data_IF_073210513191
#
_entry.id   IF_073210513191
#
_cell.length_a   1.000
_cell.length_b   1.000
_cell.length_c   1.000
_cell.angle_alpha   90.00
_cell.angle_beta   90.00
_cell.angle_gamma   90.00
#
_symmetry.space_group_name_H-M   'P 1'
#
loop_
_entity.id
_entity.type
_entity.pdbx_description
1 polymer ?
#
# COMPACT_ATOMS: atom_id res chain seq x y z
N UNK A 1 -21.39 25.03 -61.50
CA UNK A 1 -21.76 24.84 -62.56
C UNK A 1 -21.41 23.47 -63.51
N UNK A 2 -22.11 22.60 -63.89
CA UNK A 2 -22.76 21.10 -63.04
C UNK A 2 -22.52 19.91 -63.84
N UNK A 3 -22.71 18.98 -63.39
CA UNK A 3 -23.46 18.10 -64.16
C UNK A 3 -23.93 16.77 -62.87
N UNK A 4 -25.14 16.49 -63.41
CA UNK A 4 -26.18 15.71 -62.58
C UNK A 4 -26.36 14.22 -63.70
N UNK A 5 -26.05 13.02 -63.03
CA UNK A 5 -26.57 12.02 -64.09
C UNK A 5 -27.30 11.49 -63.19
N UNK A 6 -28.75 11.26 -63.09
CA UNK A 6 -29.65 10.24 -62.97
C UNK A 6 -29.55 9.06 -63.98
N UNK A 7 -29.82 7.84 -63.58
CA UNK A 7 -30.35 6.45 -64.44
C UNK A 7 -30.96 5.71 -63.42
N UNK A 8 -32.03 5.49 -62.98
CA UNK A 8 -33.05 4.56 -63.68
C UNK A 8 -33.16 3.07 -63.32
N UNK A 9 -34.16 2.62 -62.61
CA UNK A 9 -34.45 1.13 -62.00
C UNK A 9 -35.18 0.66 -63.04
N UNK A 10 -34.99 -1.37 -63.09
CA UNK A 10 -36.12 -1.56 -63.38
C UNK A 10 -36.52 -2.85 -62.26
N UNK A 11 -38.16 -2.69 -62.23
CA UNK A 11 -38.86 -3.69 -61.18
C UNK A 11 -38.81 -4.65 -62.15
N UNK A 12 -39.17 -5.77 -61.66
CA UNK A 12 -39.59 -7.36 -61.89
C UNK A 12 -39.85 -7.85 -60.94
N UNK A 13 -40.85 -8.14 -59.96
CA UNK A 13 -42.28 -9.15 -60.58
C UNK A 13 -41.75 -10.15 -60.20
N UNK A 14 -43.51 -10.68 -59.33
CA UNK A 14 -43.85 -11.22 -58.29
C UNK A 14 -43.77 -12.75 -59.31
N UNK A 15 -43.47 -13.87 -57.85
CA UNK A 15 -44.12 -15.04 -57.80
C UNK A 15 -44.12 -16.04 -56.77
N UNK A 16 -44.89 -15.87 -56.14
CA UNK A 16 -45.09 -17.05 -54.69
C UNK A 16 -44.83 -18.23 -54.94
N UNK A 17 -44.51 -19.55 -54.37
CA UNK A 17 -45.71 -20.18 -53.84
C UNK A 17 -45.83 -21.10 -52.06
N UNK A 18 -46.58 -21.76 -52.00
CA UNK A 18 -47.51 -21.90 -50.58
C UNK A 18 -46.82 -22.36 -49.78
N UNK A 19 -47.61 -22.43 -48.69
CA UNK A 19 -46.88 -22.69 -47.49
C UNK A 19 -46.35 -24.83 -47.25
N UNK A 20 -45.67 -24.87 -46.39
CA UNK A 20 -46.03 -26.29 -45.34
C UNK A 20 -45.33 -25.76 -44.09
N UNK A 21 -46.33 -26.63 -43.06
CA UNK A 21 -46.52 -26.39 -41.80
C UNK A 21 -45.41 -27.56 -41.46
N UNK A 22 -44.67 -26.70 -40.42
CA UNK A 22 -44.73 -27.69 -38.64
C UNK A 22 -43.76 -27.45 -37.83
N UNK A 23 -43.24 -27.29 -37.21
CA UNK A 23 -42.24 -26.84 -36.21
C UNK A 23 -42.32 -26.23 -34.97
N UNK A 24 -43.00 -26.56 -34.09
CA UNK A 24 -43.48 -26.36 -32.68
C UNK A 24 -41.70 -25.24 -32.19
N UNK A 25 -42.23 -24.30 -32.09
CA UNK A 25 -40.61 -23.56 -31.18
C UNK A 25 -40.79 -23.82 -29.62
N UNK A 26 -40.47 -24.46 -28.67
CA UNK A 26 -40.25 -24.29 -27.59
C UNK A 26 -39.59 -22.88 -27.55
N UNK A 27 -40.14 -22.14 -26.68
CA UNK A 27 -40.60 -21.01 -26.06
C UNK A 27 -39.45 -21.07 -24.88
N UNK A 28 -38.12 -20.52 -25.08
CA UNK A 28 -37.20 -20.85 -23.95
C UNK A 28 -37.87 -18.95 -23.21
N UNK A 29 -38.23 -19.42 -21.75
CA UNK A 29 -38.34 -18.91 -20.76
C UNK A 29 -37.02 -17.68 -20.95
N UNK A 30 -37.66 -16.32 -20.79
CA UNK A 30 -36.11 -15.30 -20.37
C UNK A 30 -35.30 -15.54 -19.14
N UNK A 31 -33.95 -15.54 -19.46
CA UNK A 31 -33.64 -15.44 -18.30
C UNK A 31 -33.41 -14.39 -17.34
N UNK A 32 -33.71 -14.55 -15.99
CA UNK A 32 -33.70 -13.71 -14.99
C UNK A 32 -32.75 -13.07 -15.18
N UNK A 33 -32.83 -11.90 -15.28
CA UNK A 33 -31.60 -10.92 -14.83
C UNK A 33 -30.42 -11.05 -13.88
N UNK A 34 -29.24 -10.83 -13.78
CA UNK A 34 -28.46 -11.33 -13.31
C UNK A 34 -28.73 -10.29 -12.27
N UNK A 35 -28.32 -11.13 -10.73
CA UNK A 35 -28.79 -10.68 -9.54
C UNK A 35 -27.40 -10.26 -9.36
N UNK A 36 -27.66 -8.28 -9.29
CA UNK A 36 -26.77 -7.27 -8.47
C UNK A 36 -25.95 -7.98 -6.91
N UNK A 37 -24.90 -8.09 -6.81
CA UNK A 37 -24.70 -8.72 -5.72
C UNK A 37 -24.36 -6.50 -5.16
N UNK A 38 -25.08 -7.04 -3.99
CA UNK A 38 -25.13 -5.52 -3.07
C UNK A 38 -23.95 -4.94 -3.48
N UNK A 39 -23.55 -3.86 -3.73
CA UNK A 39 -22.50 -2.87 -3.50
C UNK A 39 -21.93 -2.68 -1.73
N UNK A 40 -20.82 -3.26 -1.47
CA UNK A 40 -20.57 -3.11 -0.03
C UNK A 40 -20.86 -1.71 0.25
N UNK A 41 -22.00 -2.10 1.17
CA UNK A 41 -21.84 -0.91 2.45
C UNK A 41 -20.64 -0.05 2.92
N UNK A 42 -20.35 1.41 2.03
CA UNK A 42 -19.21 2.14 2.59
C UNK A 42 -19.26 2.50 3.81
N UNK A 43 -18.76 1.86 4.38
CA UNK A 43 -18.91 1.90 6.47
C UNK A 43 -18.13 2.96 6.37
N UNK A 44 -18.76 4.37 7.20
CA UNK A 44 -18.15 5.49 7.23
C UNK A 44 -17.02 5.29 8.43
N UNK A 45 -16.02 5.02 8.13
CA UNK A 45 -14.70 4.81 9.34
C UNK A 45 -14.83 6.29 9.64
N UNK A 46 -14.85 6.81 10.86
CA UNK A 46 -14.07 7.58 11.35
C UNK A 46 -13.06 7.55 12.41
N UNK A 47 -11.86 7.95 11.32
CA UNK A 47 -10.33 7.71 12.04
C UNK A 47 -10.17 8.30 13.41
N UNK A 48 -8.85 7.82 13.86
CA UNK A 48 -8.42 8.49 15.20
C UNK A 48 -8.01 10.01 15.11
N UNK A 49 -7.65 10.59 14.04
CA UNK A 49 -7.46 11.88 13.32
C UNK A 49 -9.28 12.82 13.69
N UNK A 50 -10.22 12.30 13.46
CA UNK A 50 -11.20 12.73 13.90
C UNK A 50 -12.04 12.92 15.11
N UNK A 51 -11.22 12.68 16.11
CA UNK A 51 -11.76 12.01 16.95
C UNK A 51 -11.27 13.28 18.13
N UNK A 52 -11.22 14.33 17.53
CA UNK A 52 -10.89 15.65 18.34
C UNK A 52 -11.27 15.49 19.91
N UNK A 53 -12.01 15.26 20.34
CA UNK A 53 -12.59 15.16 21.45
C UNK A 53 -11.76 14.50 22.86
N UNK A 54 -11.06 13.62 22.24
CA UNK A 54 -10.19 11.96 22.46
C UNK A 54 -8.88 12.56 22.96
N UNK A 55 -8.15 13.50 22.10
CA UNK A 55 -6.97 13.48 21.99
C UNK A 55 -6.21 15.28 22.42
N UNK A 56 -7.17 16.19 21.87
CA UNK A 56 -7.10 17.68 21.83
C UNK A 56 -6.91 17.84 23.32
N UNK A 57 -7.51 17.72 24.72
CA UNK A 57 -7.19 17.98 26.55
C UNK A 57 -5.43 17.58 26.48
N UNK A 58 -5.22 16.55 25.51
CA UNK A 58 -3.75 16.00 25.96
C UNK A 58 -2.52 17.02 25.68
N UNK A 59 -2.93 17.96 24.29
CA UNK A 59 -1.95 18.56 23.53
C UNK A 59 -2.51 19.88 23.63
N UNK A 60 -3.10 20.85 24.94
CA UNK A 60 -3.03 21.78 24.98
C UNK A 60 -2.45 22.24 26.15
N UNK A 61 -1.61 23.83 25.96
CA UNK A 61 -0.31 23.77 26.56
C UNK A 61 1.01 23.04 26.29
N UNK A 62 0.99 22.37 25.55
CA UNK A 62 2.03 21.31 24.65
C UNK A 62 2.81 21.76 23.73
N UNK A 63 4.15 21.57 23.41
CA UNK A 63 4.45 21.72 21.98
C UNK A 63 4.69 20.86 21.44
N UNK A 64 3.81 20.69 20.23
CA UNK A 64 3.40 19.34 19.65
C UNK A 64 4.27 19.64 18.44
N UNK A 65 4.88 18.35 18.41
CA UNK A 65 5.43 17.38 17.09
C UNK A 65 4.68 16.80 15.86
N UNK A 66 4.59 17.01 15.15
CA UNK A 66 3.38 16.24 14.07
C UNK A 66 4.55 15.30 13.16
N UNK A 67 4.11 13.85 13.26
CA UNK A 67 4.60 13.22 12.42
C UNK A 67 3.71 13.06 11.25
N UNK A 68 3.73 13.70 10.15
CA UNK A 68 2.30 13.88 9.30
C UNK A 68 2.89 13.46 7.83
N UNK A 69 1.79 13.43 6.78
CA UNK A 69 2.01 13.44 5.68
C UNK A 69 0.70 13.83 4.95
N UNK A 70 0.67 14.14 3.54
CA UNK A 70 -0.22 14.25 2.74
C UNK A 70 -1.92 13.43 3.36
N UNK A 71 -1.96 12.18 4.23
CA UNK A 71 -2.87 11.63 4.05
C UNK A 71 -3.34 11.93 5.71
N UNK A 72 -3.00 13.02 6.19
CA UNK A 72 -2.80 13.46 7.78
C UNK A 72 -3.70 14.29 7.25
N UNK A 73 -5.38 13.92 7.56
CA UNK A 73 -6.27 15.04 7.41
C UNK A 73 -7.36 14.39 8.37
N UNK A 74 -8.56 15.74 8.91
CA UNK A 74 -9.37 15.64 9.19
C UNK A 74 -10.69 15.75 8.67
N UNK A 75 -11.58 15.04 8.00
CA UNK A 75 -12.13 15.25 7.26
C UNK A 75 -11.57 16.00 5.81
N UNK A 76 -11.61 16.66 4.92
CA UNK A 76 -10.81 17.80 4.63
C UNK A 76 -9.80 18.14 4.86
N UNK A 77 -9.22 18.78 5.60
CA UNK A 77 -8.53 19.83 6.02
C UNK A 77 -7.25 18.89 6.87
N UNK A 78 -6.43 19.43 6.25
CA UNK A 78 -5.06 18.50 7.08
C UNK A 78 -5.17 19.01 8.31
N UNK A 79 -4.35 18.20 9.14
CA UNK A 79 -4.65 17.80 10.33
C UNK A 79 -4.01 19.29 11.10
N UNK A 80 -2.55 19.59 10.21
CA UNK A 80 -1.86 20.62 11.05
C UNK A 80 -2.66 22.24 10.90
N UNK A 81 -3.83 22.11 10.18
CA UNK A 81 -4.26 23.34 9.74
C UNK A 81 -5.26 22.82 11.06
N UNK A 82 -6.34 21.90 11.15
CA UNK A 82 -7.32 21.90 12.11
C UNK A 82 -6.81 21.89 13.46
N UNK A 83 -5.27 21.32 13.85
CA UNK A 83 -4.75 21.31 15.49
C UNK A 83 -4.98 22.93 15.42
N UNK A 84 -4.25 23.73 14.89
CA UNK A 84 -3.59 25.40 14.55
C UNK A 84 -5.17 25.87 15.03
N UNK A 85 -6.21 25.77 14.01
CA UNK A 85 -7.16 26.37 14.28
C UNK A 85 -7.83 26.16 16.02
N UNK A 86 -7.94 25.30 16.25
CA UNK A 86 -8.24 24.89 17.88
C UNK A 86 -6.94 25.23 18.93
N UNK A 87 -5.93 26.14 18.39
CA UNK A 87 -5.14 26.87 19.47
C UNK A 87 -4.20 25.56 19.93
N UNK A 88 -3.77 24.85 19.35
CA UNK A 88 -2.52 23.54 19.70
C UNK A 88 -1.24 24.57 19.10
N UNK A 89 -0.37 24.70 19.98
CA UNK A 89 1.15 25.46 19.64
C UNK A 89 1.53 23.84 18.60
N UNK A 90 1.43 24.26 17.42
CA UNK A 90 2.42 23.16 16.39
C UNK A 90 3.98 23.67 16.53
N UNK A 91 4.87 23.13 17.03
CA UNK A 91 6.08 23.84 16.81
C UNK A 91 6.93 22.75 15.81
N UNK A 92 6.65 21.74 15.16
CA UNK A 92 7.53 21.03 14.01
C UNK A 92 6.58 19.78 13.47
N UNK A 93 6.63 19.90 11.63
CA UNK A 93 6.02 19.08 11.21
C UNK A 93 7.78 17.83 10.80
N UNK A 94 7.53 16.78 11.56
CA UNK A 94 8.64 15.33 10.94
C UNK A 94 8.23 15.13 9.83
N UNK A 95 8.67 15.19 8.63
CA UNK A 95 8.41 14.99 7.34
C UNK A 95 9.02 13.45 6.53
N UNK A 96 8.27 12.25 6.56
CA UNK A 96 8.56 10.80 6.10
C UNK A 96 9.09 10.93 4.84
N UNK A 97 9.37 10.01 4.17
CA UNK A 97 9.29 9.31 2.60
C UNK A 97 8.12 10.21 1.85
N UNK A 98 8.03 10.71 0.18
CA UNK A 98 7.14 11.63 0.02
C UNK A 98 7.09 13.07 0.30
N UNK A 99 7.74 13.18 1.70
CA UNK A 99 7.75 14.61 2.53
C UNK A 99 6.29 14.73 2.95
N UNK A 100 5.79 16.16 3.84
CA UNK A 100 5.05 16.15 3.87
C UNK A 100 3.50 16.54 3.10
N UNK A 101 3.87 17.24 1.76
CA UNK A 101 2.55 17.36 0.83
C UNK A 101 2.10 16.01 -0.15
N UNK A 102 3.44 14.77 0.00
CA UNK A 102 3.15 13.66 -0.44
C UNK A 102 3.86 14.04 -2.08
N UNK A 103 4.31 15.26 -2.34
CA UNK A 103 5.03 15.23 -4.01
C UNK A 103 6.28 14.67 -4.19
N UNK A 104 7.20 14.78 -3.12
CA UNK A 104 8.13 13.80 -3.81
C UNK A 104 8.68 12.41 -3.98
N UNK A 105 9.15 12.10 -5.02
CA UNK A 105 9.27 10.56 -5.13
C UNK A 105 9.75 9.71 -4.65
N UNK A 106 9.55 8.37 -4.84
CA UNK A 106 10.31 7.35 -4.02
C UNK A 106 11.65 7.82 -3.67
N UNK A 107 12.39 7.05 -2.90
CA UNK A 107 13.52 7.89 -2.29
C UNK A 107 14.50 9.05 -2.41
N UNK A 108 13.99 10.30 -2.80
CA UNK A 108 13.91 11.39 -2.94
C UNK A 108 14.36 11.96 -1.34
N UNK A 109 15.04 12.91 -1.26
CA UNK A 109 15.72 13.28 -0.23
C UNK A 109 14.87 14.26 0.35
N UNK A 110 14.29 14.63 1.10
CA UNK A 110 13.19 15.19 2.18
C UNK A 110 14.11 15.95 2.91
N UNK A 111 14.18 17.55 2.12
CA UNK A 111 14.85 18.85 2.87
C UNK A 111 14.41 19.21 3.95
N UNK A 112 14.93 19.68 5.01
CA UNK A 112 14.21 20.52 5.87
C UNK A 112 13.98 21.99 5.52
N UNK A 113 12.52 22.07 6.17
CA UNK A 113 12.25 23.93 5.53
C UNK A 113 10.87 24.36 6.80
N UNK A 114 10.16 25.04 5.64
CA UNK A 114 8.54 25.36 6.38
C UNK A 114 7.27 25.10 5.49
N UNK A 115 6.83 24.83 6.11
CA UNK A 115 5.42 24.73 5.67
C UNK A 115 4.70 26.48 5.01
N UNK A 116 4.30 26.63 3.47
CA UNK A 116 4.58 27.50 3.12
C UNK A 116 3.02 28.25 3.75
N UNK A 117 2.33 27.39 3.85
CA UNK A 117 0.67 27.64 4.22
C UNK A 117 0.67 28.26 6.07
N UNK A 118 1.09 27.00 6.77
CA UNK A 118 0.99 27.04 8.21
C UNK A 118 2.29 27.79 8.86
N UNK A 119 3.56 27.83 8.08
CA UNK A 119 5.04 28.53 8.60
C UNK A 119 5.28 27.76 9.69
N UNK A 120 5.08 26.78 10.01
CA UNK A 120 5.56 25.42 10.81
C UNK A 120 6.94 24.93 10.34
N UNK A 121 8.12 25.09 11.11
CA UNK A 121 9.16 24.05 10.78
C UNK A 121 9.00 22.36 10.03
N UNK A 122 9.63 22.50 9.33
CA UNK A 122 9.45 21.23 8.47
C UNK A 122 10.50 20.45 8.97
N UNK A 123 11.06 19.19 9.68
CA UNK A 123 11.91 18.60 9.52
C UNK A 123 12.02 17.17 8.50
N UNK A 124 13.20 17.00 8.20
CA UNK A 124 12.86 15.26 7.33
C UNK A 124 13.66 14.57 8.64
N UNK A 125 12.57 13.26 8.04
CA UNK A 125 12.73 12.11 9.01
C UNK A 125 12.97 10.65 7.77
N UNK A 126 13.27 11.18 6.92
CA UNK A 126 13.81 10.70 5.63
C UNK A 126 14.88 10.62 4.84
N UNK A 127 15.92 9.89 4.63
CA UNK A 127 16.98 10.50 3.39
C UNK A 127 18.49 9.85 4.58
N UNK A 128 18.92 11.04 4.92
CA UNK A 128 20.24 11.22 5.73
C UNK A 128 20.02 11.01 7.58
N UNK A 129 19.11 11.24 7.87
CA UNK A 129 18.03 11.05 9.05
C UNK A 129 16.97 10.29 8.91
N UNK A 130 16.88 9.28 9.96
CA UNK A 130 15.50 8.25 10.14
C UNK A 130 14.49 8.28 10.76
N UNK A 131 15.43 8.14 12.36
CA UNK A 131 15.23 8.64 13.52
C UNK A 131 15.07 10.38 13.89
N UNK A 132 14.20 10.92 14.87
CA UNK A 132 14.43 12.53 14.68
C UNK A 132 15.64 12.01 15.63
N UNK A 133 16.34 13.12 15.88
CA UNK A 133 17.17 13.26 16.69
C UNK A 133 17.39 14.39 18.20
N UNK A 134 17.79 14.12 19.33
CA UNK A 134 17.65 15.36 20.36
C UNK A 134 17.55 16.59 20.14
N UNK A 135 18.18 16.88 19.29
CA UNK A 135 18.09 18.78 18.89
C UNK A 135 16.85 18.64 17.97
N UNK A 136 16.03 17.80 16.82
CA UNK A 136 14.80 17.97 16.32
C UNK A 136 13.88 18.00 17.48
N UNK A 137 14.04 17.77 18.60
CA UNK A 137 13.17 17.40 19.89
C UNK A 137 13.16 17.92 20.59
N UNK A 138 14.15 19.05 20.76
CA UNK A 138 14.41 19.77 22.06
C UNK A 138 12.68 20.92 22.44
N UNK A 139 12.24 21.12 21.19
CA UNK A 139 11.24 22.80 21.07
C UNK A 139 10.10 21.66 20.86
N UNK A 140 9.51 19.94 21.15
CA UNK A 140 8.49 19.44 21.17
C UNK A 140 8.27 18.80 22.81
N UNK A 141 7.08 18.89 23.13
CA UNK A 141 6.83 18.38 24.71
C UNK A 141 6.02 16.69 24.39
N UNK A 142 5.22 16.93 22.77
CA UNK A 142 4.78 15.82 22.52
C UNK A 142 4.63 15.52 21.29
N UNK A 143 4.89 14.43 20.83
CA UNK A 143 4.53 13.90 19.45
C UNK A 143 3.38 13.09 19.24
N UNK A 144 2.76 13.88 17.65
CA UNK A 144 1.98 12.93 17.18
C UNK A 144 1.69 12.12 15.71
N UNK A 145 1.93 11.17 15.55
CA UNK A 145 1.64 10.06 14.46
C UNK A 145 0.40 9.86 13.59
N UNK A 146 0.39 10.90 12.84
CA UNK A 146 -1.02 10.38 11.99
C UNK A 146 -0.57 10.29 10.14
N UNK A 147 -0.30 8.88 10.03
CA UNK A 147 0.11 8.54 8.78
C UNK A 147 -0.61 7.02 8.25
N UNK A 148 -1.28 7.03 6.86
CA UNK A 148 -1.55 6.02 6.50
C UNK A 148 -0.91 5.18 6.29
N UNK A 149 -1.06 3.48 6.63
CA UNK A 149 -0.18 2.96 6.14
C UNK A 149 -0.99 1.66 5.20
N UNK A 150 -0.21 1.25 4.60
CA UNK A 150 -0.96 -0.09 3.76
C UNK A 150 -0.73 -1.58 3.76
N UNK A 151 -0.71 -1.86 5.20
CA UNK A 151 -0.52 -2.89 5.55
C UNK A 151 0.54 -3.86 5.59
N UNK A 152 2.16 -3.56 4.48
CA UNK A 152 3.09 -4.41 4.16
C UNK A 152 4.16 -3.58 4.64
N UNK A 153 5.05 -4.82 4.68
CA UNK A 153 6.06 -4.53 6.17
C UNK A 153 6.75 -3.56 5.35
N UNK A 154 7.03 -3.74 3.84
CA UNK A 154 8.07 -2.91 3.38
C UNK A 154 7.85 -1.36 3.32
N UNK A 155 6.91 -1.32 3.43
CA UNK A 155 6.17 0.49 3.14
C UNK A 155 6.42 0.96 4.71
N UNK A 156 7.23 1.69 3.91
CA UNK A 156 8.22 2.08 5.22
C UNK A 156 7.64 3.06 6.24
N UNK A 157 6.74 3.44 6.40
CA UNK A 157 5.96 4.41 7.59
C UNK A 157 5.82 3.96 8.66
N UNK A 158 5.63 2.42 8.76
CA UNK A 158 5.62 1.83 10.08
C UNK A 158 7.20 1.99 10.74
N UNK A 159 8.34 1.85 9.68
CA UNK A 159 9.78 2.38 10.25
C UNK A 159 9.91 3.56 10.42
N UNK A 160 8.59 4.75 9.87
CA UNK A 160 9.14 6.25 10.30
C UNK A 160 8.44 5.74 11.73
N UNK A 161 7.30 4.98 12.07
CA UNK A 161 6.87 5.04 13.13
C UNK A 161 7.72 4.35 14.26
N UNK A 162 8.33 3.59 14.29
CA UNK A 162 8.92 2.82 15.21
C UNK A 162 10.31 3.44 15.60
N UNK A 163 10.73 4.47 14.56
CA UNK A 163 12.17 5.12 14.65
C UNK A 163 11.46 6.60 15.62
N UNK A 164 10.32 7.25 15.47
CA UNK A 164 10.01 8.05 16.16
C UNK A 164 9.47 7.83 17.61
N UNK A 165 8.65 6.58 17.35
CA UNK A 165 8.80 5.66 19.26
C UNK A 165 9.89 5.37 20.00
N UNK A 166 10.97 5.31 19.40
CA UNK A 166 12.27 5.27 19.88
C UNK A 166 13.24 6.56 20.31
N UNK A 167 13.17 7.36 19.61
CA UNK A 167 13.45 8.57 19.74
C UNK A 167 12.87 9.43 20.68
N UNK A 168 11.48 9.38 20.66
CA UNK A 168 10.81 10.04 22.12
C UNK A 168 10.64 9.28 23.15
N UNK A 169 11.14 7.54 23.48
CA UNK A 169 11.64 6.82 24.45
C UNK A 169 12.94 7.41 24.77
N UNK A 170 13.59 7.49 24.34
CA UNK A 170 14.82 7.90 24.53
C UNK A 170 15.08 9.01 25.19
N UNK A 171 14.03 10.57 24.98
CA UNK A 171 13.88 11.46 25.18
C UNK A 171 12.66 11.99 26.13
N UNK A 172 12.29 10.83 26.92
CA UNK A 172 11.02 10.25 27.53
C UNK A 172 9.85 11.27 27.08
N UNK A 173 9.77 11.76 25.94
CA UNK A 173 8.18 11.91 25.37
C UNK A 173 7.22 11.79 25.12
N UNK A 174 6.28 11.63 25.33
CA UNK A 174 5.04 10.83 24.79
C UNK A 174 4.75 11.29 23.59
N UNK A 175 3.82 10.21 23.16
CA UNK A 175 3.55 9.78 21.22
C UNK A 175 1.98 9.66 20.98
N UNK A 176 1.17 10.55 20.61
CA UNK A 176 0.01 9.59 20.71
C UNK A 176 -0.05 9.76 18.54
N UNK A 177 -0.57 8.62 18.94
CA UNK A 177 -1.13 7.60 17.97
C UNK A 177 -2.40 7.64 17.15
N UNK A 178 -2.75 8.43 16.23
CA UNK A 178 -3.73 8.55 15.64
C UNK A 178 -4.24 7.66 14.76
N UNK A 179 -5.15 6.48 14.92
CA UNK A 179 -5.36 5.08 14.36
C UNK A 179 -6.18 5.70 13.12
N UNK A 180 -5.42 4.54 11.89
CA UNK A 180 -6.27 4.48 10.88
C UNK A 180 -6.40 2.71 10.27
N UNK A 181 -7.52 2.84 9.20
CA UNK A 181 -7.68 1.84 8.80
C UNK A 181 -6.33 1.15 7.60
N UNK A 182 -6.11 0.08 7.94
CA UNK A 182 -5.46 -1.14 7.38
C UNK A 182 -6.41 -1.39 5.82
N UNK A 183 -5.88 -1.00 4.94
CA UNK A 183 -6.85 -1.26 3.62
C UNK A 183 -6.36 -3.04 3.57
N UNK A 184 -5.22 -3.68 4.01
CA UNK A 184 -4.96 -4.96 3.44
C UNK A 184 -4.82 -5.58 5.26
N UNK A 185 -5.88 -5.31 6.25
CA UNK A 185 -6.20 -5.63 7.21
C UNK A 185 -6.26 -7.16 7.76
N UNK A 186 -7.08 -7.69 6.62
CA UNK A 186 -7.75 -9.37 6.62
C UNK A 186 -6.18 -10.22 6.16
N UNK A 187 -5.18 -9.34 5.83
CA UNK A 187 -3.96 -9.89 5.19
C UNK A 187 -2.99 -10.89 6.25
N UNK A 188 -2.84 -11.80 6.28
CA UNK A 188 -1.58 -11.86 7.75
C UNK A 188 -0.89 -13.26 7.05
N UNK A 189 0.18 -12.92 5.62
CA UNK A 189 1.00 -14.04 4.75
C UNK A 189 2.21 -13.61 4.37
N UNK A 190 3.14 -14.54 4.56
CA UNK A 190 4.35 -14.18 3.55
C UNK A 190 5.56 -14.50 4.48
N UNK A 191 6.77 -14.94 4.40
CA UNK A 191 8.15 -14.64 5.23
C UNK A 191 7.88 -14.23 6.68
N UNK A 192 8.26 -14.06 8.02
CA UNK A 192 8.37 -13.00 9.02
C UNK A 192 10.06 -12.78 8.36
N UNK A 193 10.15 -11.56 8.86
CA UNK A 193 11.56 -10.69 8.68
C UNK A 193 12.89 -11.42 9.68
N UNK A 194 13.81 -11.99 9.28
CA UNK A 194 14.51 -12.38 9.60
C UNK A 194 15.61 -11.10 10.44
N UNK A 195 16.49 -11.71 11.61
CA UNK A 195 17.13 -10.36 12.12
C UNK A 195 18.45 -9.75 11.00
N UNK A 196 18.94 -10.84 10.31
CA UNK A 196 19.84 -10.33 9.40
C UNK A 196 19.53 -9.62 8.32
N UNK A 197 17.88 -9.54 7.93
CA UNK A 197 17.72 -8.92 6.64
C UNK A 197 16.79 -7.53 7.25
N UNK A 198 17.41 -7.08 8.58
CA UNK A 198 17.08 -5.45 9.13
C UNK A 198 17.38 -4.34 8.13
N UNK A 199 16.31 -3.54 7.56
CA UNK A 199 16.43 -2.90 7.15
C UNK A 199 15.63 -1.60 6.70
N UNK A 200 15.37 -0.08 6.88
CA UNK A 200 14.50 0.54 6.61
C UNK A 200 13.16 0.39 5.87
N UNK A 201 13.26 -1.24 5.00
CA UNK A 201 12.04 -1.75 4.37
C UNK A 201 11.39 -3.23 5.62
N UNK A 202 12.21 -3.08 6.72
CA UNK A 202 11.57 -3.90 7.43
C UNK A 202 12.27 -3.72 8.82
N UNK A 203 12.21 -2.92 10.07
CA UNK A 203 12.41 -3.05 11.25
C UNK A 203 12.22 -4.02 12.26
N UNK A 204 11.24 -4.52 12.02
CA UNK A 204 10.58 -5.69 12.95
C UNK A 204 10.05 -6.85 12.80
N UNK A 205 10.14 -7.63 13.59
CA UNK A 205 10.17 -9.54 13.08
C UNK A 205 8.00 -9.47 12.56
N UNK A 206 7.70 -8.62 11.39
CA UNK A 206 6.86 -8.89 10.78
C UNK A 206 6.21 -10.04 9.54
N UNK A 207 5.12 -10.60 9.58
CA UNK A 207 5.40 -10.88 7.52
C UNK A 207 5.42 -9.90 6.79
N UNK A 208 5.44 -10.05 5.31
CA UNK A 208 5.20 -9.21 4.59
C UNK A 208 3.91 -8.26 4.98
N UNK A 209 2.74 -8.86 4.79
CA UNK A 209 1.43 -8.52 5.17
C UNK A 209 1.16 -8.98 6.49
N UNK A 210 0.84 -7.88 7.18
CA UNK A 210 0.62 -7.76 8.56
C UNK A 210 -0.34 -7.86 9.39
N UNK A 211 -1.34 -7.54 8.85
CA UNK A 211 -2.78 -7.64 9.22
C UNK A 211 -2.97 -6.95 10.53
N UNK A 212 -2.33 -5.30 10.88
CA UNK A 212 -2.72 -4.78 11.88
C UNK A 212 -2.66 -3.20 11.50
N UNK A 213 -3.09 -2.48 12.42
CA UNK A 213 -3.37 -0.77 12.00
C UNK A 213 -2.10 -0.44 13.01
N UNK A 214 -1.64 1.00 12.48
CA UNK A 214 -0.50 1.55 12.84
C UNK A 214 -0.52 1.52 14.51
N UNK A 215 -2.01 1.88 15.03
CA UNK A 215 -2.40 1.95 16.30
C UNK A 215 -1.56 0.22 17.25
N UNK A 216 -2.61 -0.75 16.53
CA UNK A 216 -2.12 -2.24 17.09
C UNK A 216 -0.47 -2.23 17.19
N UNK A 217 0.11 -1.96 15.83
CA UNK A 217 1.31 -2.18 15.71
C UNK A 217 2.47 -1.84 16.59
N UNK A 218 1.84 -0.06 16.87
CA UNK A 218 2.53 0.73 17.78
C UNK A 218 2.36 0.21 19.13
N UNK A 219 1.21 -0.40 19.70
CA UNK A 219 1.52 -1.02 20.92
C UNK A 219 2.16 -2.15 21.12
N UNK A 220 1.87 -3.08 20.03
CA UNK A 220 2.43 -4.56 20.00
C UNK A 220 4.33 -4.02 19.87
N UNK A 221 5.25 -3.27 19.11
CA UNK A 221 6.39 -2.50 18.99
C UNK A 221 6.76 -2.54 20.62
N UNK A 222 5.85 -1.48 21.29
CA UNK A 222 5.97 -0.71 22.51
C UNK A 222 6.01 -2.60 23.73
N UNK A 223 4.68 -2.87 23.52
CA UNK A 223 4.63 -4.04 24.59
C UNK A 223 6.10 -5.20 24.56
N UNK A 224 6.04 -5.90 23.16
CA UNK A 224 7.08 -6.52 22.70
C UNK A 224 8.65 -6.28 22.83
N UNK A 225 8.82 -5.02 23.13
CA UNK A 225 9.98 -4.23 23.40
C UNK A 225 11.07 -4.34 22.02
N UNK A 226 10.52 -4.21 20.99
CA UNK A 226 11.38 -4.14 19.64
C UNK A 226 12.02 -2.56 19.70
N UNK A 227 11.81 -1.58 20.29
CA UNK A 227 12.49 -0.29 19.97
C UNK A 227 13.80 -0.20 20.89
N UNK A 228 15.20 0.37 20.25
CA UNK A 228 16.32 0.38 21.08
C UNK A 228 16.60 0.28 22.61
N UNK A 229 17.27 -0.82 23.24
CA UNK A 229 17.37 -1.17 24.80
C UNK A 229 16.15 -1.78 25.26
N UNK A 230 15.23 -2.21 24.39
CA UNK A 230 13.76 -2.32 24.69
C UNK A 230 12.83 -1.62 25.68
N UNK A 231 13.59 -0.55 25.56
CA UNK A 231 12.98 0.91 26.35
C UNK A 231 11.27 1.00 26.10
N UNK A 232 10.19 1.22 26.81
CA UNK A 232 8.99 1.92 26.92
C UNK A 232 8.92 2.47 26.12
N UNK A 233 8.07 3.40 25.15
CA UNK A 233 7.66 4.40 24.89
C UNK A 233 6.30 4.94 25.91
N UNK A 234 6.45 6.15 25.90
CA UNK A 234 4.79 6.81 26.67
C UNK A 234 4.03 6.61 25.59
N UNK A 235 3.21 5.43 24.95
CA UNK A 235 2.48 5.99 24.67
C UNK A 235 0.84 5.74 24.41
N UNK A 236 0.04 6.47 23.84
CA UNK A 236 -1.54 6.37 23.43
C UNK A 236 -1.79 6.41 22.37
N UNK A 237 -2.55 5.17 22.03
CA UNK A 237 -3.68 5.33 20.31
C UNK A 237 -4.60 5.57 20.90
N UNK A 238 -5.26 6.40 20.05
CA UNK A 238 -6.59 7.38 19.61
C UNK A 238 -6.90 6.17 18.55
N UNK A 239 -7.63 5.36 19.07
CA UNK A 239 -8.53 3.84 18.40
C UNK A 239 -9.58 4.82 17.15
N UNK A 240 -10.10 4.34 16.20
CA UNK A 240 -10.83 4.78 14.94
C UNK A 240 -12.33 4.13 15.73
N UNK A 241 -13.72 5.09 15.41
CA UNK A 241 -14.95 4.77 16.13
C UNK A 241 -15.18 3.64 15.22
N UNK A 242 -16.38 2.88 15.65
CA UNK A 242 -17.39 2.06 15.31
C UNK A 242 -17.63 1.76 13.83
N UNK A 243 -17.42 0.90 12.94
CA UNK A 243 -17.59 0.85 11.82
C UNK A 243 -16.22 -0.20 11.21
N UNK A 244 -15.24 -0.10 11.81
CA UNK A 244 -13.83 -0.86 10.70
C UNK A 244 -13.97 -2.04 11.50
N UNK A 245 -13.41 -2.99 11.14
CA UNK A 245 -13.01 -4.22 11.31
C UNK A 245 -11.86 -4.65 10.36
N UNK A 246 -11.10 -5.61 10.07
CA UNK A 246 -9.76 -6.24 9.38
C UNK A 246 -10.35 -6.26 8.30
N UNK A 247 -11.63 -6.81 7.88
CA UNK A 247 -11.89 -7.33 6.96
C UNK A 247 -12.99 -6.08 6.41
N UNK A 248 -12.92 -4.84 6.67
CA UNK A 248 -13.67 -3.76 5.69
C UNK A 248 -12.78 -3.39 5.29
N UNK A 249 -13.91 -3.48 3.93
CA UNK A 249 -13.01 -3.04 2.56
C UNK A 249 -12.64 -1.36 2.68
N UNK A 250 -11.41 -0.62 2.47
CA UNK A 250 -11.66 0.70 3.13
C UNK A 250 -11.11 1.33 1.96
N UNK A 251 -11.75 2.24 1.16
CA UNK A 251 -11.30 3.43 -0.03
C UNK A 251 -10.66 4.55 0.85
N UNK A 252 -9.30 4.67 0.04
CA UNK A 252 -8.50 5.69 1.39
C UNK A 252 -8.81 6.99 0.00
N UNK A 253 -9.09 8.05 1.07
CA UNK A 253 -9.46 9.27 0.58
C UNK A 253 -8.20 9.94 0.10
N UNK A 254 -7.06 9.81 0.16
CA UNK A 254 -5.90 10.26 -0.45
C UNK A 254 -4.59 8.81 -0.51
N UNK A 255 -4.38 8.90 -1.66
CA UNK A 255 -3.06 8.18 -2.26
C UNK A 255 -2.09 8.44 -1.33
N UNK A 256 -1.70 7.03 -0.95
CA UNK A 256 -1.01 6.51 0.08
C UNK A 256 0.95 7.37 -0.29
N UNK A 257 0.86 7.20 -2.06
CA UNK A 257 2.18 7.29 -2.54
C UNK A 257 1.70 7.63 -4.00
N UNK A 258 2.62 8.30 -4.97
CA UNK A 258 2.57 8.53 -5.93
C UNK A 258 2.33 8.11 -7.34
N UNK A 259 3.15 6.56 -6.38
CA UNK A 259 2.95 5.26 -7.32
C UNK A 259 1.91 4.02 -6.73
N UNK A 260 1.06 4.23 -5.78
CA UNK A 260 0.04 3.74 -6.15
C UNK A 260 -1.31 4.88 -5.82
N UNK A 261 -1.86 4.10 -7.39
CA UNK A 261 -2.74 5.11 -7.39
C UNK A 261 -4.60 5.02 -7.11
N UNK A 262 -4.57 3.52 -6.94
CA UNK A 262 -5.80 3.13 -6.82
C UNK A 262 -5.96 2.19 -5.49
N UNK A 263 -7.10 2.21 -4.94
CA UNK A 263 -7.31 0.87 -4.11
C UNK A 263 -6.80 -0.99 -4.32
N UNK A 264 -6.72 -0.58 -5.49
CA UNK A 264 -6.27 -1.75 -6.37
C UNK A 264 -4.90 -2.08 -6.30
N UNK A 265 -4.33 -1.42 -6.84
CA UNK A 265 -2.63 -1.27 -6.44
C UNK A 265 -2.11 -1.69 -4.83
N UNK A 266 -3.03 -0.49 -4.08
CA UNK A 266 -2.62 -1.07 -2.60
C UNK A 266 -2.57 -2.55 -1.97
N UNK A 267 -3.83 -2.96 -2.95
CA UNK A 267 -3.83 -4.31 -2.52
C UNK A 267 -3.12 -5.52 -3.33
N UNK A 268 -2.72 -4.91 -4.59
CA UNK A 268 -1.69 -5.85 -4.89
C UNK A 268 -0.40 -5.77 -4.33
N UNK A 269 -0.04 -4.74 -3.95
CA UNK A 269 1.21 -3.75 -3.13
C UNK A 269 1.87 -4.75 -2.81
N UNK A 270 1.74 -5.60 -1.77
CA UNK A 270 1.96 -6.86 -0.76
C UNK A 270 3.02 -7.99 -1.72
N UNK A 271 2.17 -8.36 -2.94
CA UNK A 271 2.32 -9.66 -3.81
C UNK A 271 3.46 -9.38 -4.77
N UNK A 272 3.21 -7.68 -5.39
CA UNK A 272 4.09 -7.01 -6.45
C UNK A 272 5.30 -6.35 -6.16
N UNK A 273 5.33 -5.57 -4.75
CA UNK A 273 6.46 -5.12 -4.44
C UNK A 273 7.49 -5.73 -4.48
N UNK A 274 7.44 -7.30 -4.09
CA UNK A 274 9.06 -8.13 -4.35
C UNK A 274 9.81 -7.98 -5.79
N UNK A 275 8.87 -7.96 -6.73
CA UNK A 275 9.58 -7.26 -8.43
C UNK A 275 10.40 -6.09 -8.30
N UNK A 276 10.48 -5.72 -7.39
CA UNK A 276 11.48 -4.57 -6.88
C UNK A 276 12.54 -5.08 -6.94
N UNK A 277 12.66 -6.28 -5.97
CA UNK A 277 14.15 -7.10 -5.88
C UNK A 277 14.64 -7.48 -6.94
N UNK A 278 13.84 -7.57 -8.04
CA UNK A 278 14.29 -8.31 -9.19
C UNK A 278 14.43 -7.50 -10.58
N UNK A 279 14.85 -8.19 -11.75
CA UNK A 279 14.80 -7.20 -12.76
C UNK A 279 13.78 -7.14 -13.77
N UNK A 280 12.43 -7.24 -12.77
CA UNK A 280 11.13 -7.28 -13.41
C UNK A 280 10.67 -5.46 -13.15
N UNK A 281 9.71 -4.89 -14.18
CA UNK A 281 9.60 -3.41 -13.93
C UNK A 281 7.79 -4.13 -13.27
N UNK A 282 7.90 -2.94 -11.89
CA UNK A 282 6.32 -3.38 -11.73
C UNK A 282 5.60 -1.90 -11.83
N UNK A 283 5.69 -1.70 -13.09
CA UNK A 283 4.98 -0.66 -14.15
C UNK A 283 5.04 1.15 -13.19
N UNK A 284 6.18 1.18 -12.47
CA UNK A 284 6.66 2.45 -12.62
C UNK A 284 7.22 3.33 -13.61
N UNK A 285 6.73 4.66 -13.64
CA UNK A 285 6.76 5.36 -15.02
C UNK A 285 5.58 4.93 -16.15
N UNK A 286 4.65 4.25 -15.68
CA UNK A 286 3.59 4.38 -16.52
C UNK A 286 2.24 4.57 -15.86
N UNK A 287 1.12 4.44 -16.64
CA UNK A 287 -0.50 5.12 -16.04
C UNK A 287 -0.96 3.98 -14.88
N UNK A 288 -0.24 2.75 -14.91
CA UNK A 288 -0.48 1.59 -13.88
C UNK A 288 0.60 0.80 -13.22
N UNK A 289 1.18 1.68 -12.39
CA UNK A 289 2.45 1.20 -11.68
C UNK A 289 1.69 0.14 -10.37
N UNK A 290 2.32 -0.80 -10.40
CA UNK A 290 1.83 -1.95 -9.09
C UNK A 290 0.41 -2.82 -9.63
N UNK A 291 0.36 -2.40 -10.88
CA UNK A 291 -1.08 -2.73 -12.00
C UNK A 291 -0.68 -3.53 -12.83
N UNK A 292 0.52 -3.29 -13.49
CA UNK A 292 1.48 -3.82 -14.51
C UNK A 292 2.46 -4.20 -14.60
N UNK A 293 3.13 -5.79 -14.35
CA UNK A 293 4.59 -6.23 -14.14
C UNK A 293 5.28 -6.32 -15.82
N UNK A 294 6.24 -6.41 -15.91
CA UNK A 294 6.90 -7.34 -17.16
C UNK A 294 8.47 -6.52 -17.44
N UNK A 295 9.12 -7.35 -18.03
CA UNK A 295 10.66 -7.00 -18.60
C UNK A 295 11.04 -7.20 -19.59
N UNK A 296 12.20 -6.93 -20.22
CA UNK A 296 13.11 -7.43 -21.44
C UNK A 296 13.29 -9.01 -21.48
N UNK A 297 13.53 -9.65 -20.40
CA UNK A 297 14.15 -10.70 -20.44
C UNK A 297 13.03 -12.01 -19.90
N UNK A 298 11.54 -11.36 -20.31
CA UNK A 298 10.36 -12.45 -20.39
C UNK A 298 10.47 -12.55 -21.54
N UNK A 299 9.37 -13.35 -22.40
CA UNK A 299 8.99 -14.01 -23.46
C UNK A 299 8.33 -13.04 -24.76
N UNK A 300 8.75 -11.90 -25.80
CA UNK A 300 7.68 -11.62 -26.50
C UNK A 300 6.16 -11.73 -26.83
N UNK A 301 5.73 -12.83 -26.70
CA UNK A 301 4.29 -14.17 -26.32
C UNK A 301 3.72 -13.75 -25.27
N UNK A 302 4.11 -12.77 -24.65
CA UNK A 302 3.34 -12.54 -22.89
C UNK A 302 2.23 -11.77 -23.62
N UNK A 303 1.18 -11.88 -23.20
CA UNK A 303 -0.30 -10.79 -23.83
C UNK A 303 -0.04 -9.49 -23.18
N UNK A 304 0.76 -8.82 -22.44
CA UNK A 304 1.13 -7.77 -22.60
C UNK A 304 2.30 -7.19 -22.60
N UNK A 305 2.66 -5.40 -22.83
CA UNK A 305 3.85 -4.69 -23.03
C UNK A 305 3.39 -3.43 -22.98
N UNK A 306 4.33 -2.84 -22.04
CA UNK A 306 4.54 -1.53 -22.03
C UNK A 306 6.59 -1.01 -22.26
N UNK A 307 6.59 0.12 -22.32
CA UNK A 307 7.75 0.84 -22.02
C UNK A 307 7.81 1.91 -20.40
N UNK A 308 7.99 1.93 -19.94
CA UNK A 308 8.52 2.91 -18.79
C UNK A 308 8.91 3.65 -19.55
N UNK A 309 8.19 4.82 -18.81
CA UNK A 309 8.79 6.39 -19.64
C UNK A 309 9.09 7.55 -17.81
N UNK A 310 9.31 8.30 -18.39
CA UNK A 310 9.44 9.11 -17.05
C UNK A 310 7.82 9.79 -16.79
N UNK A 311 7.42 10.18 -15.49
CA UNK A 311 6.20 10.93 -15.40
C UNK A 311 6.81 11.51 -13.37
N UNK A 312 5.58 12.12 -12.77
CA UNK A 312 5.77 12.99 -11.69
C UNK A 312 6.13 11.66 -10.77
N UNK A 313 5.29 10.84 -11.00
CA UNK A 313 5.54 10.01 -9.53
C UNK A 313 6.73 8.59 -9.64
N UNK A 314 7.59 8.63 -10.78
CA UNK A 314 9.08 8.42 -11.33
C UNK A 314 9.38 8.46 -12.44
N UNK A 315 10.45 9.80 -12.23
CA UNK A 315 11.31 10.61 -12.78
C UNK A 315 12.32 9.62 -13.50
N UNK A 316 12.71 8.81 -12.74
CA UNK A 316 13.56 7.75 -13.41
C UNK A 316 13.13 6.23 -13.40
N UNK A 317 12.54 5.85 -13.88
CA UNK A 317 11.42 4.39 -13.46
C UNK A 317 12.49 3.48 -14.00
N UNK A 318 12.75 2.52 -13.36
CA UNK A 318 13.52 1.16 -13.59
C UNK A 318 13.18 0.71 -15.46
N UNK A 319 14.25 0.02 -16.01
CA UNK A 319 14.01 0.03 -17.23
C UNK A 319 13.56 1.58 -18.22
N UNK A 320 13.72 2.04 -18.11
CA UNK A 320 13.30 3.65 -18.79
C UNK A 320 13.66 2.99 -20.24
N UNK A 321 12.79 3.53 -20.80
CA UNK A 321 12.94 3.29 -22.84
C UNK A 321 13.26 2.09 -23.00
N UNK A 322 13.43 0.98 -22.07
CA UNK A 322 12.79 -0.16 -22.81
C UNK A 322 11.65 -0.88 -22.65
N UNK A 323 11.89 -2.04 -23.90
CA UNK A 323 10.27 -2.49 -24.03
C UNK A 323 10.12 -4.23 -22.64
N UNK A 324 9.18 -3.99 -21.91
CA UNK A 324 9.27 -5.23 -21.42
C UNK A 324 8.03 -6.06 -21.50
N UNK A 325 7.85 -7.05 -21.23
CA UNK A 325 6.86 -7.97 -21.81
C UNK A 325 6.21 -8.91 -20.53
N UNK A 326 4.82 -8.93 -20.25
CA UNK A 326 4.64 -9.02 -19.33
C UNK A 326 3.18 -9.17 -19.13
N UNK A 327 2.69 -8.79 -18.05
CA UNK A 327 1.19 -9.25 -17.50
C UNK A 327 0.26 -7.77 -17.41
N UNK A 328 -1.20 -7.40 -17.79
CA UNK A 328 -1.94 -6.60 -17.19
C UNK A 328 -2.59 -6.83 -15.81
N UNK A 329 -2.87 -6.10 -14.33
CA UNK A 329 -3.00 -7.15 -13.59
C UNK A 329 -4.29 -6.34 -13.28
N UNK A 330 -4.42 -5.08 -14.10
CA UNK A 330 -5.38 -3.94 -13.19
C UNK A 330 -6.86 -4.22 -13.08
N UNK A 331 -7.15 -5.78 -13.84
CA UNK A 331 -8.69 -6.64 -13.42
C UNK A 331 -8.43 -8.30 -12.58
N UNK A 332 -7.13 -8.48 -12.64
CA UNK A 332 -6.75 -9.60 -12.02
C UNK A 332 -6.97 -9.62 -10.30
N UNK A 333 -7.33 -10.32 -9.51
CA UNK A 333 -7.51 -10.94 -8.48
C UNK A 333 -5.95 -10.81 -7.24
N UNK A 334 -6.50 -9.27 -6.88
CA UNK A 334 -5.16 -8.76 -5.97
C UNK A 334 -4.39 -9.78 -4.70
N UNK A 335 -5.20 -10.74 -4.12
CA UNK A 335 -5.32 -11.83 -3.68
C UNK A 335 -5.61 -13.50 -4.24
N UNK A 336 -4.96 -14.48 -3.76
CA UNK A 336 -5.20 -16.04 -4.15
C UNK A 336 -4.82 -16.53 -2.69
N UNK A 337 -6.06 -17.02 -2.63
CA UNK A 337 -6.61 -18.20 -1.58
C UNK A 337 -6.55 -17.40 -0.21
N UNK A 338 -6.78 -16.22 -0.20
CA UNK A 338 -7.03 -15.42 1.22
C UNK A 338 -5.65 -14.95 1.24
N UNK A 339 -4.21 -15.12 0.55
CA UNK A 339 -3.03 -14.90 0.87
C UNK A 339 -1.92 -14.02 -0.83
N UNK A 340 -0.98 -14.22 -0.35
CA UNK A 340 -0.24 -13.04 -1.31
C UNK A 340 0.07 -13.63 -2.63
N UNK A 341 0.21 -12.98 -3.68
CA UNK A 341 -0.04 -13.97 -4.90
C UNK A 341 1.25 -14.29 -5.52
N UNK A 342 2.07 -15.67 -5.39
CA UNK A 342 3.12 -15.55 -5.73
C UNK A 342 3.63 -16.73 -6.71
N UNK A 343 2.66 -16.83 -7.27
CA UNK A 343 2.28 -17.38 -8.97
C UNK A 343 3.45 -16.94 -9.80
N UNK A 344 2.85 -15.22 -9.75
CA UNK A 344 3.54 -14.18 -10.49
C UNK A 344 5.24 -14.65 -10.32
N UNK A 345 5.57 -14.02 -9.44
CA UNK A 345 6.86 -14.10 -8.78
C UNK A 345 7.41 -15.83 -9.39
N UNK A 346 7.21 -16.65 -9.54
CA UNK A 346 7.32 -18.09 -9.63
C UNK A 346 7.23 -18.57 -11.00
N UNK A 347 6.00 -17.84 -11.81
CA UNK A 347 5.89 -18.02 -13.35
C UNK A 347 7.32 -17.02 -14.06
N UNK A 348 7.52 -15.29 -13.29
CA UNK A 348 8.62 -14.78 -13.86
C UNK A 348 9.72 -15.32 -14.52
N UNK A 349 9.93 -16.11 -12.70
CA UNK A 349 11.22 -16.66 -12.32
C UNK A 349 11.70 -17.78 -14.03
N UNK A 350 10.62 -18.86 -13.52
CA UNK A 350 10.71 -19.87 -14.68
C UNK A 350 10.86 -19.41 -15.89
N UNK A 351 10.03 -18.14 -16.90
CA UNK A 351 9.88 -17.95 -17.76
C UNK A 351 10.97 -16.51 -18.33
N UNK A 352 12.20 -16.64 -17.37
CA UNK A 352 13.18 -15.19 -17.95
C UNK A 352 13.93 -15.96 -18.52
N UNK A 353 14.36 -15.22 -19.57
CA UNK A 353 15.63 -15.62 -20.20
C UNK A 353 16.98 -15.14 -19.55
N UNK A 354 17.09 -14.54 -18.63
CA UNK A 354 17.99 -13.77 -17.56
C UNK A 354 17.95 -14.26 -15.94
N UNK A 355 17.75 -15.49 -16.03
CA UNK A 355 17.50 -15.98 -14.58
C UNK A 355 19.40 -15.66 -13.87
N UNK A 356 20.35 -15.76 -14.13
CA UNK A 356 21.45 -15.32 -13.80
C UNK A 356 21.00 -13.62 -12.60
N UNK A 357 21.07 -12.93 -13.18
CA UNK A 357 20.14 -11.64 -13.30
C UNK A 357 18.70 -10.91 -12.62
N UNK A 358 18.26 -12.31 -12.53
CA UNK A 358 16.85 -12.23 -12.21
C UNK A 358 16.64 -11.22 -10.90
N UNK A 359 17.25 -11.98 -9.73
CA UNK A 359 16.98 -10.99 -8.58
C UNK A 359 18.28 -10.17 -8.43
N UNK A 360 18.18 -9.23 -7.63
CA UNK A 360 18.64 -8.54 -6.83
C UNK A 360 19.40 -8.44 -5.34
N UNK A 361 20.45 -7.17 -4.86
CA UNK A 361 20.56 -7.38 -3.06
C UNK A 361 19.37 -7.02 -2.82
N UNK A 362 18.44 -6.23 -3.31
CA UNK A 362 16.96 -5.59 -2.32
C UNK A 362 16.31 -6.53 -2.48
N UNK A 363 16.10 -8.14 -3.06
CA UNK A 363 15.42 -8.83 -3.06
C UNK A 363 15.03 -9.42 -1.27
N UNK A 364 15.96 -10.02 -0.79
CA UNK A 364 16.23 -10.09 0.60
C UNK A 364 15.88 -9.47 1.42
N UNK A 365 16.03 -8.33 1.38
CA UNK A 365 15.13 -6.96 2.34
C UNK A 365 13.85 -6.91 1.96
N UNK A 366 13.02 -7.05 1.00
CA UNK A 366 12.03 -7.09 0.52
C UNK A 366 11.29 -8.19 1.19
N UNK A 367 11.73 -9.70 0.63
CA UNK A 367 11.19 -10.75 1.28
C UNK A 367 11.63 -11.09 2.82
N UNK A 368 12.71 -10.82 3.70
CA UNK A 368 12.88 -10.69 4.68
C UNK A 368 13.87 -11.89 5.10
N UNK A 369 13.61 -12.57 3.99
CA UNK A 369 14.90 -13.76 4.26
C UNK A 369 15.48 -14.13 3.18
N UNK A 370 16.25 -14.92 3.08
CA UNK A 370 17.09 -16.02 1.73
C UNK A 370 16.36 -16.82 1.61
N UNK A 371 15.67 -17.67 1.95
CA UNK A 371 14.80 -18.72 1.88
C UNK A 371 13.80 -18.39 1.02
N UNK A 372 13.21 -17.54 0.70
CA UNK A 372 11.82 -17.43 -0.33
C UNK A 372 13.00 -17.81 -1.90
N UNK A 373 14.12 -16.57 -1.82
CA UNK A 373 14.78 -16.78 -3.14
C UNK A 373 15.26 -18.01 -3.34
N UNK A 374 16.42 -18.85 -2.32
CA UNK A 374 16.53 -20.19 -2.73
C UNK A 374 15.37 -21.29 -3.10
N UNK A 375 14.55 -20.96 -2.57
CA UNK A 375 12.92 -22.09 -2.93
C UNK A 375 13.00 -21.85 -4.70
N UNK A 376 12.32 -20.08 -4.66
CA UNK A 376 12.31 -20.16 -6.57
C UNK A 376 13.00 -20.64 -7.18
N UNK A 377 14.57 -20.39 -6.44
CA UNK A 377 15.70 -21.03 -7.55
C UNK A 377 15.56 -22.53 -7.69
N UNK A 378 15.48 -22.79 -7.06
CA UNK A 378 14.94 -25.01 -6.44
C UNK A 378 13.71 -25.27 -7.24
N UNK A 379 12.80 -24.15 -7.62
CA UNK A 379 11.68 -24.47 -8.84
C UNK A 379 10.60 -25.24 -7.63
N UNK A 380 10.96 -24.72 -6.28
CA UNK A 380 9.86 -24.77 -5.41
C UNK A 380 8.34 -24.94 -5.39
N UNK A 381 7.33 -25.55 -5.15
CA UNK A 381 5.73 -25.37 -6.04
C UNK A 381 5.61 -24.34 -4.63
N UNK A 382 4.15 -23.32 -4.83
CA UNK A 382 4.13 -22.45 -4.35
C UNK A 382 3.34 -22.80 -2.91
N UNK A 383 2.79 -24.33 -2.76
CA UNK A 383 2.13 -24.66 -1.35
C UNK A 383 3.73 -25.41 -0.51
N UNK A 384 4.67 -25.91 -1.15
CA UNK A 384 6.27 -25.85 0.16
C UNK A 384 6.71 -24.48 0.04
N UNK A 385 6.85 -23.67 -0.55
CA UNK A 385 7.45 -22.31 0.13
C UNK A 385 6.24 -22.00 0.97
N UNK A 386 4.71 -21.55 1.08
CA UNK A 386 3.56 -21.08 2.25
C UNK A 386 3.64 -22.30 3.15
N UNK A 387 4.06 -23.65 2.72
CA UNK A 387 4.34 -24.53 4.09
C UNK A 387 5.25 -24.11 5.19
N UNK A 388 6.74 -23.38 4.49
CA UNK A 388 8.18 -23.04 4.81
C UNK A 388 7.32 -21.97 5.87
N UNK A 389 6.42 -20.80 5.88
CA UNK A 389 6.02 -19.63 6.33
C UNK A 389 5.37 -20.02 7.71
N UNK A 390 4.34 -21.24 7.37
CA UNK A 390 3.37 -21.90 8.52
C UNK A 390 3.78 -21.68 9.91
N UNK A 391 5.13 -21.99 10.30
CA UNK A 391 5.27 -22.05 11.44
C UNK A 391 5.66 -20.95 11.96
N UNK A 392 6.24 -19.67 11.23
CA UNK A 392 6.27 -18.11 11.36
C UNK A 392 4.99 -17.67 12.05
N UNK A 393 4.07 -17.98 10.73
CA UNK A 393 2.92 -16.94 11.02
C UNK A 393 1.64 -17.68 12.15
N UNK A 394 1.80 -19.03 12.30
CA UNK A 394 1.27 -19.51 13.38
C UNK A 394 1.39 -18.49 14.72
N UNK A 395 2.56 -18.30 14.73
CA UNK A 395 3.38 -17.56 16.11
C UNK A 395 2.70 -16.66 16.25
N UNK A 396 3.48 -15.64 14.72
CA UNK A 396 2.72 -14.53 14.60
C UNK A 396 1.00 -14.18 14.83
N UNK A 397 0.37 -14.97 14.08
CA UNK A 397 -1.28 -14.73 14.64
C UNK A 397 -1.55 -14.96 15.82
N UNK A 398 -1.36 -15.89 16.85
CA UNK A 398 -0.94 -15.68 18.37
C UNK A 398 -0.58 -14.79 18.79
N UNK A 399 0.28 -13.93 18.90
CA UNK A 399 1.05 -12.95 19.31
C UNK A 399 0.12 -11.72 18.76
N UNK A 400 -0.30 -11.21 17.79
CA UNK A 400 -1.32 -10.29 17.15
C UNK A 400 -2.41 -10.08 17.64
N UNK A 401 -2.99 -11.17 18.22
CA UNK A 401 -4.27 -11.22 18.56
C UNK A 401 -4.39 -10.50 19.87
N UNK A 402 -3.43 -10.47 20.76
CA UNK A 402 -3.00 -9.36 21.87
C UNK A 402 -3.25 -8.41 21.59
N UNK A 403 -3.18 -7.54 20.44
CA UNK A 403 -3.02 -6.26 20.30
C UNK A 403 -4.08 -5.53 19.47
N UNK A 404 -5.24 -6.34 19.02
CA UNK A 404 -6.31 -6.48 18.05
C UNK A 404 -6.97 -5.34 19.20
N UNK A 405 -7.40 -4.16 18.78
CA UNK A 405 -8.14 -3.07 18.86
C UNK A 405 -9.79 -3.20 18.53
N UNK A 406 -10.32 -4.07 17.13
CA UNK A 406 -10.81 -4.14 15.95
C UNK A 406 -11.11 -5.47 16.06
N UNK A 407 -12.24 -5.83 15.67
CA UNK A 407 -12.64 -7.41 15.33
C UNK A 407 -11.99 -7.80 13.70
N UNK A 408 -11.72 -8.92 13.58
CA UNK A 408 -11.53 -9.35 12.63
C UNK A 408 -12.31 -9.64 11.62
N UNK A 409 -13.55 -9.92 11.52
CA UNK A 409 -14.65 -9.62 10.82
C UNK A 409 -16.01 -8.80 11.66
#
# INVERSE_FOLDING_TARGET
MPLALLLALPVYGTTRPAASAVGAETATAPLAPPTQTPLPTVTCVMVGAERLAQYLPQLQGQRVGLVINQTSRVGNAYLVDTLRARGVNVTAIFAPEHGFRGEATDGATITDGHDARSGVPVRSVYGKTKKPTPQMLADVDVLVFDIQDVGARFYTFISTLHYVMEAAAEQNKPVLVLDRPNPNGDLVDGPILEPAHKSFVGLDPLPIAHGLTVGELAQMMNREKWLAGGRPCRLTVVPMQKGYTHATFYHLPVRPSPNLPTDHAVALYPSICLFEGTNVSVGRGTTAPFEVIGSPSQPATRPYSFTPAPNAGSPTPPLKGQRCYGLDLTTAPARENGGLVLKYLLDFYQQSTDKTHFFNKYFEELSGTDTLRQQVIAGKSEAEIRASWEPGLRKFRALRKKYLLYPER
#
